data_IF_064973734167
#
_entry.id   IF_064973734167
#
_cell.length_a   1.000
_cell.length_b   1.000
_cell.length_c   1.000
_cell.angle_alpha   90.00
_cell.angle_beta   90.00
_cell.angle_gamma   90.00
#
_symmetry.space_group_name_H-M   'P 1'
#
loop_
_entity.id
_entity.type
_entity.pdbx_description
1 polymer ?
#
# COMPACT_ATOMS: atom_id res chain seq x y z
N UNK A 1 12.43 5.19 15.53
CA UNK A 1 11.91 5.40 14.14
C UNK A 1 11.39 3.74 13.77
N UNK A 2 9.92 3.83 13.75
CA UNK A 2 9.38 2.71 13.93
C UNK A 2 8.93 2.27 12.06
N UNK A 3 10.07 1.46 11.00
CA UNK A 3 10.12 1.31 10.34
C UNK A 3 8.92 0.52 9.74
N UNK A 4 8.07 0.92 8.87
CA UNK A 4 6.77 0.09 8.41
C UNK A 4 7.49 -0.53 7.36
N UNK A 5 7.43 -2.06 7.36
CA UNK A 5 7.18 -3.07 6.84
C UNK A 5 5.96 -3.06 5.86
N UNK A 6 6.86 -3.26 4.35
CA UNK A 6 5.82 -3.14 3.78
C UNK A 6 5.81 -4.58 2.84
N UNK A 7 4.39 -5.34 3.10
CA UNK A 7 3.94 -6.43 2.41
C UNK A 7 4.53 -6.59 1.23
N UNK A 8 5.34 -7.77 0.70
CA UNK A 8 5.69 -8.41 -0.44
C UNK A 8 4.57 -8.90 -1.38
N UNK A 9 4.92 -9.18 -2.80
CA UNK A 9 4.14 -9.84 -3.68
C UNK A 9 4.30 -11.31 -3.03
N UNK A 10 5.60 -11.83 -2.08
CA UNK A 10 5.60 -13.49 -1.71
C UNK A 10 5.15 -13.41 -0.47
N UNK A 11 4.65 -12.56 0.44
CA UNK A 11 3.88 -12.88 1.51
C UNK A 11 2.54 -12.51 1.47
N UNK A 12 2.29 -11.67 0.15
CA UNK A 12 0.76 -11.90 -0.06
C UNK A 12 0.08 -13.35 -0.59
N UNK A 13 0.85 -13.79 -1.29
CA UNK A 13 0.84 -15.28 -1.92
C UNK A 13 0.76 -16.11 -1.04
N UNK A 14 1.87 -15.96 0.15
CA UNK A 14 1.80 -16.87 1.44
C UNK A 14 0.22 -17.08 1.82
N UNK A 15 -0.34 -15.72 2.12
CA UNK A 15 -1.49 -15.08 2.78
C UNK A 15 -2.71 -16.10 1.95
N UNK A 16 -2.44 -15.79 0.55
CA UNK A 16 -3.76 -16.46 -0.42
C UNK A 16 -3.55 -17.71 0.10
N UNK A 17 -2.36 -18.57 -0.02
CA UNK A 17 -2.39 -20.29 -0.08
C UNK A 17 -3.25 -20.47 1.57
N UNK A 18 -3.21 -19.72 2.34
CA UNK A 18 -3.81 -19.71 3.99
C UNK A 18 -5.35 -19.57 3.94
N UNK A 19 -5.84 -18.82 2.58
CA UNK A 19 -7.05 -18.65 2.69
C UNK A 19 -7.96 -19.66 1.82
N UNK A 20 -7.20 -20.62 0.99
CA UNK A 20 -7.98 -21.60 0.01
C UNK A 20 -7.78 -22.87 1.18
N UNK A 21 -7.47 -23.20 2.73
CA UNK A 21 -7.55 -23.83 3.61
C UNK A 21 -8.62 -23.77 4.48
N UNK A 22 -9.23 -22.29 4.38
CA UNK A 22 -10.22 -21.87 5.15
C UNK A 22 -11.88 -22.08 4.42
N UNK A 23 -12.40 -23.08 4.99
CA UNK A 23 -13.67 -23.56 4.57
C UNK A 23 -14.86 -22.18 4.62
N UNK A 24 -14.61 -20.99 5.32
CA UNK A 24 -15.24 -20.30 5.44
C UNK A 24 -15.46 -18.89 4.57
N UNK A 25 -14.00 -18.94 3.80
CA UNK A 25 -14.01 -17.38 3.03
C UNK A 25 -14.23 -18.86 1.41
N UNK A 26 -15.34 -18.08 1.16
CA UNK A 26 -15.68 -18.28 -0.73
C UNK A 26 -15.36 -17.09 -1.49
N UNK A 27 -15.51 -17.37 -2.60
CA UNK A 27 -15.21 -16.45 -3.82
C UNK A 27 -16.26 -15.24 -3.87
N UNK A 28 -17.39 -15.23 -3.09
CA UNK A 28 -18.05 -13.95 -2.93
C UNK A 28 -17.67 -13.42 -1.83
N UNK A 29 -16.79 -13.88 -1.04
CA UNK A 29 -16.12 -13.01 0.39
C UNK A 29 -15.44 -11.78 -0.23
N UNK A 30 -16.30 -10.39 0.39
CA UNK A 30 -15.51 -9.41 0.14
C UNK A 30 -14.28 -8.90 0.92
N UNK A 31 -13.77 -8.13 0.02
CA UNK A 31 -11.92 -7.51 0.74
C UNK A 31 -12.30 -6.26 1.11
N UNK A 32 -12.43 -5.20 2.24
CA UNK A 32 -12.09 -4.38 2.74
C UNK A 32 -10.89 -3.74 3.10
N UNK A 33 -10.37 -2.76 3.09
CA UNK A 33 -9.37 -1.90 4.14
C UNK A 33 -9.83 -1.43 5.06
N UNK A 34 -9.07 -1.77 6.47
CA UNK A 34 -9.20 -1.29 7.66
C UNK A 34 -8.59 -0.18 7.99
N UNK A 35 -9.23 1.59 8.48
CA UNK A 35 -8.54 2.50 8.10
C UNK A 35 -7.99 2.75 9.60
N UNK A 36 -8.73 1.73 10.40
CA UNK A 36 -8.57 2.56 11.99
C UNK A 36 -9.26 3.67 12.41
N UNK A 37 -9.92 3.88 13.57
CA UNK A 37 -11.01 4.35 14.09
C UNK A 37 -12.62 4.04 14.18
N UNK A 38 -12.93 3.57 13.75
CA UNK A 38 -14.69 3.18 13.05
C UNK A 38 -15.33 2.37 12.37
N UNK A 39 -14.37 2.84 10.75
CA UNK A 39 -14.71 2.35 9.65
C UNK A 39 -14.04 1.12 9.03
N UNK A 40 -14.58 0.48 8.09
CA UNK A 40 -13.85 -0.27 7.06
C UNK A 40 -14.38 0.22 5.56
N UNK A 41 -13.15 0.45 4.69
CA UNK A 41 -13.68 1.06 3.23
C UNK A 41 -13.50 -0.32 2.19
N UNK A 42 -14.37 -0.13 1.20
CA UNK A 42 -14.88 -0.87 -0.20
C UNK A 42 -13.80 -0.76 -0.79
N UNK A 43 -12.99 -1.84 -1.38
CA UNK A 43 -12.67 -2.42 -2.22
C UNK A 43 -13.00 -2.46 -3.70
N UNK A 44 -12.78 -2.11 -4.41
CA UNK A 44 -13.32 -2.13 -5.98
C UNK A 44 -12.75 -2.87 -6.63
N UNK A 45 -13.46 -3.82 -7.56
CA UNK A 45 -12.86 -4.94 -8.46
C UNK A 45 -11.74 -4.42 -9.39
N UNK A 46 -11.45 -3.12 -9.52
CA UNK A 46 -10.68 -2.27 -10.66
C UNK A 46 -9.70 -1.66 -9.66
N UNK A 47 -9.87 -1.29 -8.53
CA UNK A 47 -8.61 -1.22 -7.48
C UNK A 47 -7.31 -1.27 -8.00
N UNK A 48 -7.05 -2.69 -8.21
CA UNK A 48 -5.55 -3.50 -8.32
C UNK A 48 -4.78 -2.89 -9.53
N UNK A 49 -3.85 -2.67 -9.08
CA UNK A 49 -2.61 -1.76 -9.95
C UNK A 49 -1.13 -2.43 -9.89
N UNK A 50 -0.75 -2.76 -10.64
CA UNK A 50 0.87 -2.24 -10.96
C UNK A 50 1.29 -1.23 -11.21
N UNK A 51 2.30 -0.51 -10.98
CA UNK A 51 2.47 0.70 -10.77
C UNK A 51 4.28 0.56 -10.96
N UNK A 52 4.94 1.82 -10.92
CA UNK A 52 6.43 1.78 -10.65
C UNK A 52 6.06 3.54 -9.84
N UNK A 53 6.69 3.09 -8.46
CA UNK A 53 7.11 4.53 -7.18
C UNK A 53 8.80 4.46 -7.18
N UNK A 54 8.50 5.54 -6.03
CA UNK A 54 9.79 5.79 -5.85
C UNK A 54 9.81 6.88 -4.18
N UNK A 55 11.06 5.88 -3.90
CA UNK A 55 10.98 6.78 -2.06
C UNK A 55 11.14 8.29 -2.25
N UNK A 56 10.46 8.90 -1.18
CA UNK A 56 10.48 9.59 -1.02
C UNK A 56 10.55 10.20 0.88
N UNK A 57 11.47 11.14 1.19
CA UNK A 57 11.91 11.82 2.40
C UNK A 57 11.11 13.10 2.47
N UNK A 58 10.52 13.71 3.44
CA UNK A 58 9.76 14.90 3.72
C UNK A 58 10.71 15.19 5.25
N UNK A 59 11.17 16.72 5.43
CA UNK A 59 11.34 17.05 7.05
C UNK A 59 10.41 18.10 7.16
N UNK A 60 9.85 17.75 8.40
CA UNK A 60 8.65 18.65 8.86
C UNK A 60 9.83 19.59 9.51
N UNK A 61 9.36 21.21 8.77
CA UNK A 61 9.76 22.11 9.03
C UNK A 61 9.98 23.02 10.39
N UNK A 62 8.89 22.39 11.00
CA UNK A 62 8.90 22.78 12.64
C UNK A 62 9.08 22.35 13.43
N UNK A 63 8.99 21.03 13.47
CA UNK A 63 9.35 19.58 14.50
C UNK A 63 11.10 19.49 13.97
N UNK A 64 11.35 19.20 12.95
CA UNK A 64 12.81 18.59 11.73
C UNK A 64 12.62 16.97 11.87
N UNK A 65 10.83 16.49 12.60
CA UNK A 65 11.08 15.74 11.88
C UNK A 65 10.80 14.76 10.31
N UNK A 66 11.63 13.53 9.95
CA UNK A 66 12.16 12.85 9.02
C UNK A 66 10.45 12.32 8.83
N UNK A 67 10.22 12.38 7.40
CA UNK A 67 8.84 11.40 7.03
C UNK A 67 9.27 10.67 6.08
N UNK A 68 9.07 9.37 6.05
CA UNK A 68 9.45 8.36 4.83
C UNK A 68 8.15 7.77 3.87
N UNK A 69 8.03 7.78 2.44
CA UNK A 69 7.22 6.84 1.87
C UNK A 69 7.30 6.89 0.80
N UNK A 70 6.64 6.49 0.03
CA UNK A 70 6.59 6.09 -1.77
C UNK A 70 5.64 7.01 -2.23
N UNK A 71 5.81 7.70 -3.32
CA UNK A 71 5.61 8.20 -4.48
C UNK A 71 5.12 7.31 -5.70
N UNK A 72 4.51 7.73 -6.32
CA UNK A 72 3.74 7.30 -7.88
C UNK A 72 5.01 7.93 -8.61
N UNK A 73 5.36 6.79 -9.59
CA UNK A 73 6.59 7.92 -10.75
C UNK A 73 5.90 9.03 -11.06
N UNK A 74 5.16 9.41 -11.41
CA UNK A 74 4.18 9.97 -12.32
C UNK A 74 4.09 11.72 -11.42
N UNK A 75 4.11 11.30 -10.13
CA UNK A 75 4.20 12.69 -8.86
C UNK A 75 5.81 12.26 -8.22
N UNK A 76 6.61 11.36 -8.44
CA UNK A 76 7.68 11.70 -7.88
C UNK A 76 8.76 12.84 -7.88
N UNK A 77 8.77 13.92 -9.16
CA UNK A 77 8.73 15.11 -9.22
C UNK A 77 8.40 16.00 -8.14
N UNK A 78 7.10 16.26 -8.15
CA UNK A 78 6.28 16.93 -7.07
C UNK A 78 6.91 16.37 -5.59
N UNK A 79 7.22 15.38 -5.49
CA UNK A 79 7.22 15.07 -4.21
C UNK A 79 8.75 14.91 -3.41
N UNK A 80 9.52 15.61 -4.70
CA UNK A 80 11.28 15.32 -4.68
C UNK A 80 11.70 13.74 -4.30
N UNK A 81 10.84 12.53 -4.83
CA UNK A 81 11.27 11.54 -4.61
C UNK A 81 12.73 10.86 -5.14
N UNK A 82 13.62 10.18 -4.84
CA UNK A 82 14.45 9.70 -5.07
C UNK A 82 14.89 8.16 -4.70
N UNK A 83 16.21 7.56 -5.21
CA UNK A 83 16.42 6.39 -5.28
C UNK A 83 16.45 5.74 -5.91
N UNK A 84 16.24 4.03 -6.82
CA UNK A 84 15.43 3.38 -7.53
C UNK A 84 13.96 3.19 -7.98
N UNK A 85 14.01 3.40 -9.05
CA UNK A 85 12.40 3.09 -9.50
C UNK A 85 11.84 1.49 -8.72
N UNK A 86 10.63 1.57 -8.41
CA UNK A 86 10.58 -0.04 -7.69
C UNK A 86 8.91 -0.24 -8.57
N UNK A 87 8.64 -1.37 -9.06
CA UNK A 87 7.56 -2.14 -8.90
C UNK A 87 6.27 -2.24 -7.94
N UNK A 88 5.58 -2.13 -7.81
CA UNK A 88 4.66 -1.95 -6.74
C UNK A 88 3.18 -2.53 -7.14
N UNK A 89 2.48 -3.10 -6.35
CA UNK A 89 1.27 -3.61 -6.09
C UNK A 89 0.49 -2.83 -5.50
N UNK A 90 -0.71 -1.84 -6.11
CA UNK A 90 -1.28 -0.74 -5.16
C UNK A 90 -2.93 -1.49 -5.32
N UNK A 91 -3.77 -1.66 -4.25
CA UNK A 91 -4.53 -0.78 -4.44
C UNK A 91 -5.57 0.42 -4.26
N UNK A 92 -5.68 0.95 -5.07
CA UNK A 92 -6.32 2.79 -5.55
C UNK A 92 -7.68 2.55 -4.43
N UNK A 93 -7.49 3.50 -3.56
CA UNK A 93 -8.83 4.31 -2.86
C UNK A 93 -9.66 5.14 -4.13
N UNK A 94 -10.47 4.89 -4.87
CA UNK A 94 -11.25 5.97 -5.18
C UNK A 94 -11.94 7.06 -5.18
N UNK A 95 -11.89 7.38 -3.72
CA UNK A 95 -11.97 8.26 -2.65
C UNK A 95 -11.22 9.03 -2.05
#
# INVERSE_FOLDING_TARGET
>A
MQQVEILTVGQLREFLADIEKQKTVTDDTKVFLDTGWDSIQEITSDALSIEEAKKFQIEDPLNHEVFQGYSLLEKAEKMKASGPTEKVLIIRNLY
#
